data_IF_466568005561
#
_entry.id   IF_466568005561
#
_cell.length_a   1.000
_cell.length_b   1.000
_cell.length_c   1.000
_cell.angle_alpha   90.00
_cell.angle_beta   90.00
_cell.angle_gamma   90.00
#
_symmetry.space_group_name_H-M   'P 1'
#
loop_
_entity.id
_entity.type
_entity.pdbx_description
1 polymer ?
#
# COMPACT_ATOMS: atom_id res chain seq x y z
N UNK A 1 49.77 -33.77 -116.33
CA UNK A 1 48.90 -34.65 -115.78
C UNK A 1 49.20 -35.02 -114.17
N UNK A 2 48.23 -34.44 -113.71
CA UNK A 2 48.34 -34.58 -112.20
C UNK A 2 47.44 -33.86 -111.34
N UNK A 3 46.17 -33.60 -110.95
CA UNK A 3 45.76 -32.88 -110.16
C UNK A 3 46.16 -32.90 -108.90
N UNK A 4 46.26 -31.65 -108.00
CA UNK A 4 46.32 -31.75 -106.85
C UNK A 4 45.04 -31.18 -106.16
N UNK A 5 44.28 -31.55 -105.46
CA UNK A 5 43.21 -31.09 -104.70
C UNK A 5 43.41 -30.99 -103.29
N UNK A 6 43.34 -29.58 -102.58
CA UNK A 6 43.58 -29.69 -101.51
C UNK A 6 42.27 -29.18 -100.90
N UNK A 7 41.41 -30.16 -99.64
CA UNK A 7 40.25 -29.90 -99.53
C UNK A 7 40.11 -29.19 -98.09
N UNK A 8 38.84 -28.65 -98.25
CA UNK A 8 38.02 -27.68 -97.29
C UNK A 8 37.69 -28.15 -96.18
N UNK A 9 37.15 -27.54 -94.90
CA UNK A 9 36.87 -28.33 -93.82
C UNK A 9 37.81 -28.07 -92.31
N UNK A 10 37.66 -27.57 -91.18
CA UNK A 10 36.78 -26.75 -90.66
C UNK A 10 36.82 -26.72 -89.71
N UNK A 11 37.14 -25.18 -89.69
CA UNK A 11 37.43 -24.67 -87.94
C UNK A 11 36.93 -23.05 -88.20
N UNK A 12 37.74 -22.37 -89.23
CA UNK A 12 37.74 -21.12 -89.55
C UNK A 12 36.58 -20.50 -89.61
N UNK A 13 35.67 -19.74 -88.54
CA UNK A 13 34.92 -19.27 -88.25
C UNK A 13 34.68 -18.22 -88.75
N UNK A 14 34.17 -17.17 -89.79
CA UNK A 14 34.08 -15.89 -90.55
C UNK A 14 34.01 -14.62 -89.22
N UNK A 15 34.91 -13.93 -88.92
CA UNK A 15 34.96 -12.94 -88.72
C UNK A 15 33.85 -12.24 -88.34
N UNK A 16 33.17 -11.97 -87.35
CA UNK A 16 32.05 -10.57 -87.65
C UNK A 16 32.55 -9.85 -87.47
N UNK A 17 32.42 -8.71 -88.19
CA UNK A 17 32.34 -7.29 -88.36
C UNK A 17 32.35 -6.93 -86.95
N UNK A 18 33.35 -5.84 -86.14
CA UNK A 18 33.47 -5.37 -85.10
C UNK A 18 31.91 -4.17 -84.85
N UNK A 19 31.48 -4.43 -84.10
CA UNK A 19 30.15 -3.71 -83.69
C UNK A 19 31.51 -2.70 -82.64
N UNK A 20 31.29 -1.46 -82.57
CA UNK A 20 31.78 -0.51 -82.19
C UNK A 20 32.08 -0.41 -80.60
N UNK A 21 33.11 -0.47 -79.40
CA UNK A 21 33.35 -0.96 -79.00
C UNK A 21 32.35 0.32 -77.99
N UNK A 22 31.48 0.04 -77.03
CA UNK A 22 31.01 0.45 -75.73
C UNK A 22 31.70 0.77 -75.03
N UNK A 23 32.44 1.78 -74.62
CA UNK A 23 33.34 2.00 -73.36
C UNK A 23 32.67 1.14 -72.02
N UNK A 24 33.35 -0.07 -71.91
CA UNK A 24 33.41 -0.85 -70.69
C UNK A 24 33.52 0.48 -69.70
N UNK A 25 32.37 0.98 -69.38
CA UNK A 25 32.74 1.32 -67.31
C UNK A 25 33.94 0.25 -66.88
N UNK A 26 34.43 0.70 -66.20
CA UNK A 26 35.31 -0.11 -65.59
C UNK A 26 34.72 0.29 -64.01
N UNK A 27 33.96 -0.46 -63.60
CA UNK A 27 33.17 -0.78 -62.62
C UNK A 27 34.07 -0.68 -61.26
N UNK A 28 34.74 0.72 -61.33
CA UNK A 28 35.92 0.55 -60.02
C UNK A 28 34.90 -0.05 -58.74
N UNK A 29 35.78 -1.41 -58.42
CA UNK A 29 35.08 -2.11 -57.41
C UNK A 29 35.87 -1.48 -56.03
N UNK A 30 34.78 -0.12 -55.84
CA UNK A 30 35.39 0.44 -54.29
C UNK A 30 35.09 -0.42 -53.43
N UNK A 31 36.47 -1.27 -52.64
CA UNK A 31 36.40 -2.00 -51.72
C UNK A 31 36.22 -0.91 -50.51
N UNK A 32 34.49 -1.26 -50.20
CA UNK A 32 33.62 -0.43 -49.06
C UNK A 32 34.72 -0.85 -48.00
N UNK A 33 35.59 0.26 -47.48
CA UNK A 33 36.39 -0.20 -45.93
C UNK A 33 35.69 -0.39 -45.20
N UNK A 34 35.57 -1.09 -44.19
CA UNK A 34 34.09 -1.31 -43.34
C UNK A 34 34.26 -0.22 -42.42
N UNK A 35 33.18 0.98 -42.48
CA UNK A 35 32.41 1.92 -41.78
C UNK A 35 32.82 1.43 -40.48
N UNK A 36 33.57 2.56 -39.79
CA UNK A 36 33.88 2.26 -38.30
C UNK A 36 32.26 2.45 -38.05
N UNK A 37 32.51 1.11 -37.29
CA UNK A 37 30.47 1.15 -36.64
C UNK A 37 30.60 1.95 -35.61
N UNK A 38 29.49 2.48 -35.34
CA UNK A 38 29.22 3.64 -34.46
C UNK A 38 29.40 3.00 -33.29
N UNK A 39 30.51 4.17 -32.35
CA UNK A 39 30.87 3.64 -31.13
C UNK A 39 29.13 4.28 -30.47
N UNK A 40 28.68 3.08 -29.90
CA UNK A 40 27.00 3.32 -29.15
C UNK A 40 27.72 4.81 -27.98
N UNK A 41 26.96 5.77 -28.21
CA UNK A 41 27.15 7.13 -27.06
C UNK A 41 27.03 6.23 -25.71
N UNK A 42 27.86 6.35 -24.42
CA UNK A 42 27.40 6.06 -23.27
C UNK A 42 25.91 6.38 -22.63
N UNK A 43 25.36 5.40 -22.92
CA UNK A 43 24.11 5.41 -22.42
C UNK A 43 23.94 6.53 -21.14
N UNK A 44 23.60 7.37 -20.38
CA UNK A 44 23.44 7.92 -18.98
C UNK A 44 23.37 6.71 -17.72
N UNK A 45 24.51 6.21 -17.30
CA UNK A 45 24.21 5.81 -16.33
C UNK A 45 23.37 6.35 -14.98
N UNK A 46 23.47 7.64 -15.09
CA UNK A 46 22.57 8.59 -13.83
C UNK A 46 21.19 8.53 -13.72
N UNK A 47 20.43 8.17 -15.03
CA UNK A 47 19.16 8.10 -15.41
C UNK A 47 18.62 6.49 -14.53
N UNK A 48 19.49 5.77 -14.70
CA UNK A 48 19.07 4.78 -14.54
C UNK A 48 19.35 4.38 -12.52
N UNK A 49 20.43 5.20 -12.27
CA UNK A 49 20.48 5.05 -10.82
C UNK A 49 19.66 5.92 -9.80
N UNK A 50 18.92 6.84 -11.23
CA UNK A 50 17.57 7.80 -10.48
C UNK A 50 16.48 7.42 -10.54
N UNK A 51 16.56 6.22 -11.22
CA UNK A 51 15.55 5.10 -11.50
C UNK A 51 15.26 4.71 -10.54
N UNK A 52 16.44 3.45 -10.25
CA UNK A 52 15.93 2.74 -8.55
C UNK A 52 16.24 3.32 -7.29
N UNK A 53 16.55 4.99 -7.35
CA UNK A 53 16.65 5.34 -5.94
C UNK A 53 14.98 5.91 -5.80
N UNK A 54 14.68 6.05 -6.86
CA UNK A 54 12.99 6.35 -7.10
C UNK A 54 12.68 5.11 -6.27
N UNK A 55 12.24 4.21 -6.94
CA UNK A 55 11.63 2.80 -6.64
C UNK A 55 12.38 2.63 -5.61
N UNK A 56 13.42 2.38 -4.99
CA UNK A 56 13.84 2.36 -3.57
C UNK A 56 12.85 2.86 -2.50
N UNK A 57 13.19 4.60 -2.86
CA UNK A 57 12.29 4.79 -2.26
C UNK A 57 10.59 5.04 -1.90
N UNK A 58 10.02 4.71 -2.51
CA UNK A 58 8.52 4.51 -2.78
C UNK A 58 8.75 3.41 -1.61
N UNK A 59 9.65 2.08 -2.05
CA UNK A 59 9.49 1.19 -0.84
C UNK A 59 9.56 1.28 0.15
N UNK A 60 10.36 2.57 0.38
CA UNK A 60 10.75 2.58 1.68
C UNK A 60 9.59 3.49 2.50
N UNK A 61 9.11 4.57 1.60
CA UNK A 61 7.78 5.32 2.30
C UNK A 61 6.96 3.88 2.58
N UNK A 62 6.37 3.14 1.75
CA UNK A 62 5.56 2.06 2.32
C UNK A 62 6.02 1.67 3.50
N UNK A 63 7.27 1.39 3.39
CA UNK A 63 7.49 -0.23 5.00
C UNK A 63 7.28 1.12 6.09
N UNK A 64 7.94 2.05 6.05
CA UNK A 64 7.75 3.24 6.82
C UNK A 64 6.10 3.00 7.45
N UNK A 65 5.09 3.34 6.03
CA UNK A 65 3.71 3.57 6.56
C UNK A 65 3.20 1.99 7.69
N UNK A 66 3.98 0.94 7.28
CA UNK A 66 3.26 -0.25 7.74
C UNK A 66 3.97 -0.35 8.71
N UNK A 67 5.06 0.03 9.12
CA UNK A 67 5.62 -0.18 10.93
C UNK A 67 4.91 1.11 11.58
N UNK A 68 4.77 2.49 11.02
CA UNK A 68 3.71 2.77 12.00
C UNK A 68 2.67 2.78 12.28
N UNK A 69 1.58 2.23 11.34
CA UNK A 69 0.32 1.44 11.64
C UNK A 69 0.76 -0.13 12.47
N UNK A 70 1.81 -0.60 12.50
CA UNK A 70 1.97 -1.96 13.57
C UNK A 70 2.03 -0.94 14.72
N UNK A 71 2.92 0.02 15.16
CA UNK A 71 3.27 0.17 16.11
C UNK A 71 1.71 1.22 16.74
N UNK A 72 0.89 1.64 15.89
CA UNK A 72 -0.11 2.53 16.73
C UNK A 72 -0.92 0.93 16.68
N UNK A 73 -0.97 -0.13 16.25
CA UNK A 73 -1.81 -1.35 16.23
C UNK A 73 -1.63 -2.04 17.49
N UNK A 74 -0.19 -2.00 18.10
CA UNK A 74 0.36 -2.31 18.93
C UNK A 74 -0.20 -1.71 20.58
N UNK A 75 -0.40 -0.56 20.05
CA UNK A 75 -0.92 0.68 21.46
C UNK A 75 -2.22 0.17 21.56
N UNK A 76 -2.91 0.62 20.74
CA UNK A 76 -4.41 0.09 20.72
C UNK A 76 -4.77 -0.90 21.06
N UNK A 77 -4.31 -2.10 20.76
CA UNK A 77 -4.39 -3.26 21.39
C UNK A 77 -4.06 -3.17 23.09
N UNK A 78 -2.75 -2.86 23.71
CA UNK A 78 -2.91 -2.60 24.86
C UNK A 78 -4.03 -1.78 25.39
N UNK A 79 -4.16 -0.86 25.07
CA UNK A 79 -4.88 0.04 25.42
C UNK A 79 -6.39 -0.62 25.97
N UNK A 80 -6.69 -1.15 24.66
CA UNK A 80 -8.40 -2.46 24.98
C UNK A 80 -8.28 -3.17 25.66
N UNK A 81 -7.22 -3.82 26.19
CA UNK A 81 -6.73 -4.89 26.87
C UNK A 81 -7.17 -3.77 27.93
N UNK A 82 -6.52 -3.20 29.02
CA UNK A 82 -6.78 -2.28 29.94
C UNK A 82 -7.88 -1.88 29.81
N UNK A 83 -8.69 -1.55 28.75
CA UNK A 83 -10.25 -1.13 28.83
C UNK A 83 -10.94 -2.25 29.09
N UNK A 84 -10.91 -3.56 28.54
CA UNK A 84 -11.59 -4.27 28.79
C UNK A 84 -11.62 -5.20 30.22
N UNK A 85 -10.28 -5.04 30.65
CA UNK A 85 -9.92 -5.68 32.43
C UNK A 85 -10.83 -4.47 33.17
N UNK A 86 -10.67 -3.16 33.25
CA UNK A 86 -11.29 -2.28 33.89
C UNK A 86 -12.87 -2.90 33.61
N UNK A 87 -13.80 -3.14 32.49
CA UNK A 87 -15.10 -2.67 32.56
C UNK A 87 -15.15 -4.55 33.14
N UNK A 88 -14.29 -5.64 32.54
CA UNK A 88 -14.88 -6.74 33.79
C UNK A 88 -14.62 -6.53 35.29
N UNK A 89 -13.81 -5.80 35.56
CA UNK A 89 -13.94 -5.82 37.15
C UNK A 89 -15.03 -5.08 37.08
N UNK A 90 -15.67 -4.25 37.16
CA UNK A 90 -16.76 -3.26 37.22
C UNK A 90 -17.88 -3.97 37.00
N UNK A 91 -17.91 -5.36 36.33
CA UNK A 91 -19.14 -6.48 36.27
C UNK A 91 -18.58 -6.81 37.39
N UNK A 92 -17.57 -7.52 37.77
CA UNK A 92 -17.26 -8.45 38.86
C UNK A 92 -17.62 -8.01 40.13
N UNK A 93 -17.41 -6.13 40.20
CA UNK A 93 -17.93 -5.61 41.62
C UNK A 93 -19.26 -5.42 41.50
N UNK A 94 -20.48 -5.08 40.47
CA UNK A 94 -21.98 -5.15 40.44
C UNK A 94 -22.30 -6.49 41.07
N UNK A 95 -21.87 -7.72 40.21
CA UNK A 95 -22.13 -9.45 40.50
C UNK A 95 -22.03 -9.18 41.90
N UNK A 96 -20.96 -8.52 42.69
CA UNK A 96 -20.56 -8.83 44.35
C UNK A 96 -21.23 -7.60 45.25
N UNK A 97 -22.04 -6.72 44.15
CA UNK A 97 -22.79 -5.70 44.91
C UNK A 97 -23.96 -6.60 45.40
N UNK A 98 -24.25 -7.45 44.05
CA UNK A 98 -25.79 -8.13 44.02
C UNK A 98 -26.00 -9.15 44.95
N UNK A 99 -24.76 -10.10 44.76
CA UNK A 99 -24.38 -11.17 45.54
C UNK A 99 -24.46 -11.58 46.96
N UNK A 100 -24.00 -9.60 47.53
CA UNK A 100 -23.11 -9.69 49.00
C UNK A 100 -24.52 -8.51 49.59
N UNK A 101 -25.44 -8.59 49.59
CA UNK A 101 -26.67 -8.32 49.60
C UNK A 101 -27.29 -9.25 50.04
N UNK A 102 -26.98 -10.12 51.36
CA UNK A 102 -27.68 -11.09 51.23
C UNK A 102 -29.00 -10.86 52.67
N UNK A 103 -29.97 -10.80 51.92
CA UNK A 103 -31.20 -10.78 52.88
C UNK A 103 -31.63 -11.38 53.79
N UNK A 104 -31.19 -12.44 53.27
CA UNK A 104 -31.33 -13.36 55.06
C UNK A 104 -30.50 -13.10 56.18
N UNK A 105 -29.26 -12.75 55.81
CA UNK A 105 -28.44 -11.94 56.95
C UNK A 105 -28.76 -10.41 57.47
N UNK A 106 -29.26 -9.60 56.26
CA UNK A 106 -29.66 -8.51 56.83
C UNK A 106 -31.18 -8.94 57.82
N UNK A 107 -32.15 -9.91 57.51
CA UNK A 107 -33.18 -10.21 58.08
C UNK A 107 -32.56 -11.14 59.27
N UNK A 108 -31.93 -11.61 59.59
CA UNK A 108 -31.56 -12.15 61.24
C UNK A 108 -31.24 -10.92 62.19
N UNK A 109 -30.04 -10.52 61.70
CA UNK A 109 -29.77 -9.20 62.49
C UNK A 109 -31.34 -8.28 62.91
N UNK A 110 -31.94 -8.15 61.79
CA UNK A 110 -33.27 -7.51 62.20
C UNK A 110 -34.08 -8.06 63.34
N UNK A 111 -34.31 -9.59 63.04
CA UNK A 111 -35.37 -10.04 64.02
C UNK A 111 -34.53 -10.25 65.34
N UNK A 112 -33.09 -10.87 65.40
CA UNK A 112 -32.77 -11.36 66.15
C UNK A 112 -31.57 -9.91 67.48
N UNK A 113 -31.08 -9.15 67.14
CA UNK A 113 -30.44 -8.55 67.46
C UNK A 113 -31.32 -6.95 67.48
N UNK A 114 -32.43 -6.33 66.58
CA UNK A 114 -33.39 -5.46 66.89
C UNK A 114 -34.63 -5.63 67.15
N UNK A 115 -34.92 -6.84 66.95
CA UNK A 115 -36.27 -7.68 67.53
C UNK A 115 -37.24 -6.71 66.66
N UNK A 116 -36.77 -6.66 65.45
CA UNK A 116 -37.83 -6.35 64.28
C UNK A 116 -38.67 -7.17 64.00
N UNK A 117 -40.01 -7.28 63.33
CA UNK A 117 -40.92 -8.15 62.61
C UNK A 117 -41.29 -7.65 61.61
N UNK A 118 -41.65 -8.52 60.88
CA UNK A 118 -42.10 -8.06 59.34
C UNK A 118 -43.69 -7.90 59.73
N UNK A 119 -44.29 -6.26 59.09
CA UNK A 119 -45.54 -6.04 59.76
C UNK A 119 -46.81 -6.45 58.91
N UNK A 120 -47.87 -6.64 59.43
CA UNK A 120 -49.21 -7.06 59.19
C UNK A 120 -49.59 -6.88 58.03
N UNK A 121 -50.13 -7.16 57.15
CA UNK A 121 -51.50 -6.64 56.01
C UNK A 121 -51.97 -5.07 56.00
N UNK A 122 -52.09 -5.29 57.52
CA UNK A 122 -53.23 -3.72 58.18
C UNK A 122 -52.07 -2.34 58.21
N UNK A 123 -50.78 -3.28 58.24
CA UNK A 123 -50.40 -1.89 58.52
C UNK A 123 -49.26 -1.34 57.30
N UNK A 124 -49.17 -2.27 55.87
CA UNK A 124 -48.82 -1.81 54.54
C UNK A 124 -49.59 -0.51 54.43
N UNK A 125 -48.23 0.47 53.62
CA UNK A 125 -49.11 1.11 52.70
C UNK A 125 -48.14 1.43 51.66
N UNK A 126 -49.06 0.80 49.87
CA UNK A 126 -48.57 1.34 49.13
C UNK A 126 -48.35 2.56 48.60
N UNK A 127 -46.66 2.84 48.45
CA UNK A 127 -46.51 4.03 47.67
C UNK A 127 -46.23 3.81 46.05
N UNK A 128 -47.00 4.26 44.94
CA UNK A 128 -46.07 4.12 43.60
C UNK A 128 -44.51 4.74 43.25
N UNK A 129 -44.25 4.44 43.21
CA UNK A 129 -42.17 5.23 42.94
C UNK A 129 -42.13 5.64 41.64
N UNK A 130 -42.18 6.76 40.92
CA UNK A 130 -42.07 6.49 39.55
C UNK A 130 -40.29 6.24 39.01
N UNK A 131 -39.85 5.02 38.37
CA UNK A 131 -38.86 5.40 38.06
C UNK A 131 -38.03 5.77 36.82
N UNK A 132 -36.90 6.52 37.51
CA UNK A 132 -36.23 7.42 36.78
C UNK A 132 -34.88 6.62 36.11
N UNK A 133 -35.29 6.07 35.23
CA UNK A 133 -34.10 5.93 34.28
C UNK A 133 -33.56 7.63 33.03
N UNK A 134 -32.64 7.47 34.14
CA UNK A 134 -31.59 7.84 33.39
C UNK A 134 -30.65 7.35 31.97
N UNK A 135 -30.58 7.78 30.88
CA UNK A 135 -29.46 7.60 30.27
C UNK A 135 -28.35 8.73 30.42
N UNK A 136 -27.27 8.21 30.41
CA UNK A 136 -25.71 8.90 29.94
C UNK A 136 -25.70 8.60 28.76
N UNK A 137 -25.93 10.15 27.79
CA UNK A 137 -25.14 9.74 26.10
C UNK A 137 -23.39 10.03 26.38
N UNK A 138 -22.96 9.30 26.28
CA UNK A 138 -21.46 9.73 26.04
C UNK A 138 -21.56 10.50 24.67
N UNK A 139 -20.91 11.93 24.87
CA UNK A 139 -20.25 12.73 23.63
C UNK A 139 -19.09 12.68 23.18
N UNK A 140 -19.26 12.06 21.71
CA UNK A 140 -17.74 11.41 20.76
C UNK A 140 -17.33 12.53 20.35
N UNK A 141 -17.91 13.55 20.23
CA UNK A 141 -17.01 15.04 19.52
C UNK A 141 -15.48 15.37 20.10
N UNK A 142 -15.15 14.57 21.31
CA UNK A 142 -13.72 15.01 21.31
C UNK A 142 -12.47 14.07 20.77
N UNK A 143 -13.18 13.31 19.92
CA UNK A 143 -12.00 12.57 18.88
C UNK A 143 -11.97 13.25 17.47
N UNK A 144 -12.66 13.97 16.99
CA UNK A 144 -12.11 14.41 15.76
C UNK A 144 -11.18 15.84 16.05
N UNK A 145 -11.38 16.60 16.77
CA UNK A 145 -10.47 17.92 16.87
C UNK A 145 -8.86 17.72 16.83
N UNK A 146 -8.41 16.34 17.17
CA UNK A 146 -6.86 16.44 17.21
C UNK A 146 -6.74 15.51 16.14
N UNK A 147 -7.30 14.31 15.39
CA UNK A 147 -6.77 13.84 14.03
C UNK A 147 -6.09 14.81 13.16
N UNK A 148 -7.08 16.56 12.95
CA UNK A 148 -6.82 17.37 11.17
C UNK A 148 -4.92 17.74 11.74
N UNK A 149 -4.20 17.67 12.86
CA UNK A 149 -3.35 18.21 12.94
C UNK A 149 -1.94 17.96 12.08
N UNK A 150 -2.36 18.71 11.24
CA UNK A 150 -0.89 18.88 10.16
C UNK A 150 -0.21 17.71 9.14
N UNK A 151 -0.92 17.16 8.23
CA UNK A 151 -0.18 16.55 7.86
C UNK A 151 0.74 16.94 6.75
N UNK A 152 2.02 15.98 7.06
CA UNK A 152 3.77 16.75 6.40
C UNK A 152 3.47 16.87 5.02
N UNK A 153 2.59 16.15 3.81
CA UNK A 153 2.05 16.33 2.85
C UNK A 153 2.07 17.76 2.60
N UNK A 154 1.00 18.17 3.18
CA UNK A 154 0.01 19.60 2.60
C UNK A 154 1.16 20.78 3.24
N UNK A 155 1.88 20.73 4.39
CA UNK A 155 3.34 21.49 4.44
C UNK A 155 4.16 21.40 2.83
N UNK A 156 4.57 20.03 2.45
CA UNK A 156 5.07 20.08 1.22
C UNK A 156 4.61 20.81 -0.15
N UNK A 157 3.17 20.29 -0.05
CA UNK A 157 2.50 21.08 -0.99
C UNK A 157 2.71 22.63 -0.84
N UNK A 158 2.20 23.19 0.51
CA UNK A 158 2.36 24.44 0.24
C UNK A 158 3.78 25.15 -0.06
N UNK A 159 4.82 24.42 0.08
CA UNK A 159 6.33 24.88 0.31
C UNK A 159 6.51 24.82 -1.39
N UNK A 160 6.08 23.56 -1.97
CA UNK A 160 6.43 23.74 -3.68
C UNK A 160 5.57 24.68 -4.19
N UNK A 161 4.75 25.01 -3.81
CA UNK A 161 3.58 26.46 -4.45
C UNK A 161 4.35 27.66 -4.09
N UNK A 162 4.76 27.86 -3.24
CA UNK A 162 5.22 29.08 -3.00
C UNK A 162 6.93 28.79 -3.80
N UNK A 163 7.58 27.84 -4.18
CA UNK A 163 8.56 27.96 -4.85
C UNK A 163 8.45 28.20 -6.22
N UNK A 164 7.19 28.20 -6.40
CA UNK A 164 6.30 27.99 -8.28
C UNK A 164 6.02 29.23 -8.63
N UNK A 165 5.31 30.58 -7.84
CA UNK A 165 5.29 31.94 -7.62
C UNK A 165 6.42 32.90 -7.87
#
# INVERSE_FOLDING_TARGET
MARNNSYIYGSAAPQLPKQPENPVKERRVVRQVPGAVPKKAPRSKSKLLFCLMFIVSVCFVVLYRFCCISEMNTQMGALKAEYDELRDENRKLNVEIETGIDLDRVKEIAEVQLNMHAPDQNQLVLVNVPKSDYSVVMDYDYIDGNARKTSPLEKLISAAREILQ
#
